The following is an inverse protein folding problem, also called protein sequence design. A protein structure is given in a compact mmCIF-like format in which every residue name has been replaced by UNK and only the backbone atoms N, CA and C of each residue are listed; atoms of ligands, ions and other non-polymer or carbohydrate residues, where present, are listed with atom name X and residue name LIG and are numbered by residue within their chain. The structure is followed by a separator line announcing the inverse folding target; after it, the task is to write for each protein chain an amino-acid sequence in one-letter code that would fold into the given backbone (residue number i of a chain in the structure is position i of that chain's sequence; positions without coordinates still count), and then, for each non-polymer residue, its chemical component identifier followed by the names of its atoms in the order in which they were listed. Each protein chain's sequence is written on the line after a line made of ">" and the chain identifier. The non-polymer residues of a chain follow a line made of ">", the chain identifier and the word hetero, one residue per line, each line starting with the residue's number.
data_IF_780741419542
#
_entry.id   IF_780741419542
#
_cell.length_a   1.000
_cell.length_b   1.000
_cell.length_c   1.000
_cell.angle_alpha   90.00
_cell.angle_beta   90.00
_cell.angle_gamma   90.00
#
_symmetry.space_group_name_H-M   'P 1'
#
loop_
_entity.id
_entity.type
_entity.pdbx_description
1 polymer ?
#
# COMPACT_ATOMS: atom_id res chain seq x y z
N UNK A 1 0.48 13.15 39.01
CA UNK A 1 1.81 12.93 38.24
C UNK A 1 0.87 10.98 37.56
N UNK A 2 0.89 10.42 37.81
CA UNK A 2 0.63 8.92 37.34
C UNK A 2 0.29 9.31 36.32
N UNK A 3 -1.08 10.30 35.98
CA UNK A 3 -1.47 10.29 34.03
C UNK A 3 -0.77 11.20 33.46
N UNK A 4 0.41 11.65 34.06
CA UNK A 4 0.84 12.18 33.13
C UNK A 4 1.93 11.46 32.51
N UNK A 5 2.63 10.57 33.35
CA UNK A 5 3.51 9.69 33.07
C UNK A 5 2.95 8.39 31.77
N UNK A 6 1.47 8.00 32.44
CA UNK A 6 0.86 7.28 31.25
C UNK A 6 0.97 7.83 30.01
N UNK A 7 0.67 8.80 29.91
CA UNK A 7 0.29 9.75 28.70
C UNK A 7 1.41 9.59 28.04
N UNK A 8 2.78 10.28 28.32
CA UNK A 8 3.88 10.05 28.12
C UNK A 8 4.36 8.86 27.49
N UNK A 9 3.95 7.94 28.48
CA UNK A 9 4.60 6.63 28.05
C UNK A 9 3.60 6.28 26.54
N UNK A 10 2.34 6.36 26.65
CA UNK A 10 1.38 5.73 25.55
C UNK A 10 1.80 6.88 24.05
N UNK A 11 2.13 8.21 24.63
CA UNK A 11 2.77 9.12 23.45
C UNK A 11 4.11 8.77 22.89
N UNK A 12 4.95 8.38 23.79
CA UNK A 12 6.73 7.68 23.22
C UNK A 12 6.34 6.22 22.46
N UNK A 13 5.30 5.57 23.38
CA UNK A 13 5.26 4.04 22.31
C UNK A 13 4.44 4.38 21.13
N UNK A 14 3.34 5.27 20.71
CA UNK A 14 3.13 6.00 19.69
C UNK A 14 4.17 6.01 18.64
N UNK A 15 5.25 7.58 18.71
CA UNK A 15 5.64 7.38 18.42
C UNK A 15 7.04 6.53 17.63
N UNK A 16 7.40 5.69 18.77
CA UNK A 16 8.62 5.01 18.56
C UNK A 16 8.07 3.41 18.04
N UNK A 17 6.83 2.82 17.75
CA UNK A 17 6.40 2.07 17.52
C UNK A 17 6.55 1.87 15.85
N UNK A 18 7.59 0.38 15.32
CA UNK A 18 8.06 0.11 13.90
C UNK A 18 6.47 -0.27 13.38
N UNK A 19 6.31 0.90 12.06
CA UNK A 19 4.99 0.57 11.45
C UNK A 19 5.34 -0.16 10.73
N UNK A 20 6.36 -1.02 9.76
CA UNK A 20 6.59 -2.03 8.89
C UNK A 20 6.75 -0.97 7.53
N UNK A 21 6.45 0.28 7.85
CA UNK A 21 6.87 1.59 6.80
C UNK A 21 7.55 2.73 7.73
N UNK A 22 8.21 3.42 6.30
CA UNK A 22 8.83 4.41 6.81
C UNK A 22 7.50 5.66 6.57
N UNK A 23 7.32 6.26 7.61
CA UNK A 23 6.43 7.57 7.85
C UNK A 23 7.60 8.68 8.07
N UNK A 24 8.59 8.86 8.19
CA UNK A 24 9.35 10.00 8.43
C UNK A 24 9.19 10.92 7.38
N UNK A 25 8.95 12.22 7.30
CA UNK A 25 9.05 13.35 6.27
C UNK A 25 8.27 12.57 5.22
N UNK A 26 7.12 12.05 5.07
CA UNK A 26 6.17 12.17 4.15
C UNK A 26 5.03 13.36 4.48
N UNK A 27 4.96 13.92 3.41
CA UNK A 27 4.19 14.91 3.46
C UNK A 27 3.00 14.16 2.05
N UNK A 28 1.65 13.94 3.23
CA UNK A 28 0.43 13.99 2.08
C UNK A 28 -0.33 14.94 1.27
N UNK A 29 -0.57 14.87 -0.11
CA UNK A 29 -1.14 16.03 -0.54
C UNK A 29 -2.77 15.44 -0.36
N UNK A 30 -3.74 15.46 -0.42
CA UNK A 30 -5.00 15.13 -0.48
C UNK A 30 -5.19 15.84 -2.11
N UNK A 31 -5.45 14.94 -3.18
CA UNK A 31 -5.70 15.61 -4.32
C UNK A 31 -6.94 15.22 -4.77
N UNK A 32 -7.90 15.70 -3.67
CA UNK A 32 -9.31 15.24 -4.03
C UNK A 32 -9.78 16.36 -4.59
N UNK A 33 -10.10 16.11 -6.34
CA UNK A 33 -10.97 17.08 -7.21
C UNK A 33 -12.27 16.57 -7.57
N UNK A 34 -12.90 17.39 -7.53
CA UNK A 34 -14.38 17.22 -7.98
C UNK A 34 -13.71 16.96 -9.96
N UNK A 35 -12.72 18.25 -9.88
CA UNK A 35 -11.86 18.53 -11.01
C UNK A 35 -11.34 17.03 -11.88
N UNK A 36 -12.14 15.85 -12.61
CA UNK A 36 -11.02 14.89 -13.26
C UNK A 36 -9.84 15.22 -14.12
N UNK A 37 -9.37 16.31 -14.52
CA UNK A 37 -8.07 16.78 -15.12
C UNK A 37 -7.10 16.70 -14.23
N UNK A 38 -7.40 16.53 -12.66
CA UNK A 38 -6.07 16.30 -11.86
C UNK A 38 -6.00 14.88 -11.86
N UNK A 39 -6.47 13.82 -12.15
CA UNK A 39 -6.37 13.11 -11.96
C UNK A 39 -6.13 12.32 -12.75
N UNK A 40 -6.97 12.60 -14.23
CA UNK A 40 -6.13 12.38 -15.95
C UNK A 40 -4.98 13.22 -15.75
N UNK A 41 -4.22 14.09 -15.20
CA UNK A 41 -3.49 14.47 -15.27
C UNK A 41 -1.67 14.04 -13.99
N UNK A 42 -2.38 12.99 -12.69
CA UNK A 42 -1.55 12.48 -11.82
C UNK A 42 -0.26 12.66 -12.12
N UNK A 43 -0.03 11.96 -13.07
CA UNK A 43 1.34 11.69 -13.28
C UNK A 43 2.58 12.88 -13.74
N UNK A 44 1.69 13.82 -14.52
CA UNK A 44 2.44 15.42 -14.82
C UNK A 44 2.52 15.82 -13.42
N UNK A 45 1.59 15.73 -12.33
CA UNK A 45 1.57 16.67 -10.96
C UNK A 45 2.69 15.85 -10.56
N UNK A 46 2.78 14.30 -10.35
CA UNK A 46 3.74 13.64 -9.67
C UNK A 46 4.97 14.12 -10.00
N UNK A 47 4.93 14.07 -11.13
CA UNK A 47 6.46 14.95 -11.70
C UNK A 47 6.68 16.00 -11.93
N UNK A 48 6.00 16.98 -11.90
CA UNK A 48 6.24 18.38 -11.38
C UNK A 48 6.63 18.37 -10.13
N UNK A 49 6.40 17.65 -8.81
CA UNK A 49 6.64 17.66 -7.54
C UNK A 49 8.23 17.14 -7.65
N UNK A 50 8.66 15.93 -8.41
CA UNK A 50 10.00 15.27 -8.26
C UNK A 50 11.07 15.86 -8.76
N UNK A 51 10.78 16.98 -9.51
CA UNK A 51 11.49 18.22 -9.83
C UNK A 51 12.03 19.06 -8.93
N UNK A 52 11.75 19.14 -7.75
CA UNK A 52 11.79 19.96 -6.00
C UNK A 52 13.54 18.89 -5.59
N UNK A 53 14.12 19.93 -5.64
CA UNK A 53 15.02 19.06 -4.94
C UNK A 53 15.11 18.71 -3.59
N UNK A 54 13.92 18.80 -3.00
CA UNK A 54 13.89 18.33 -1.55
C UNK A 54 12.24 17.24 -1.72
N UNK A 55 11.97 16.98 -2.67
CA UNK A 55 11.16 16.01 -3.07
C UNK A 55 12.13 14.73 -3.46
N UNK A 56 12.17 13.75 -2.07
CA UNK A 56 12.99 12.64 -2.95
C UNK A 56 12.29 11.36 -3.99
N UNK A 57 11.27 10.89 -3.27
CA UNK A 57 10.27 9.84 -3.88
C UNK A 57 9.23 10.59 -3.72
N UNK A 58 7.70 10.17 -4.74
CA UNK A 58 6.44 10.44 -4.76
C UNK A 58 5.27 8.89 -5.14
N UNK A 59 4.52 9.00 -4.65
CA UNK A 59 3.73 8.19 -4.61
C UNK A 59 1.93 8.51 -4.56
N UNK A 60 0.99 8.10 -5.44
CA UNK A 60 -0.08 8.22 -5.57
C UNK A 60 -0.91 7.04 -4.55
N UNK A 61 -2.40 7.13 -4.33
CA UNK A 61 -2.94 6.25 -3.54
C UNK A 61 -4.25 6.79 -3.99
N UNK A 62 -4.78 5.91 -3.72
CA UNK A 62 -6.65 5.91 -3.31
C UNK A 62 -6.82 6.46 -1.91
N UNK A 63 -6.06 5.83 -1.00
CA UNK A 63 -6.82 6.43 -0.06
C UNK A 63 -5.00 6.43 1.12
N UNK A 64 -5.00 7.43 1.79
CA UNK A 64 -3.61 7.72 3.04
C UNK A 64 -3.11 6.47 3.48
N UNK A 65 -2.06 6.42 4.18
CA UNK A 65 -1.56 5.37 4.44
C UNK A 65 -2.06 5.36 6.16
N UNK A 66 -2.39 4.29 6.89
CA UNK A 66 -3.18 4.68 8.04
C UNK A 66 -4.31 4.02 8.01
N UNK A 67 -5.50 4.51 7.11
CA UNK A 67 -6.98 4.40 6.58
C UNK A 67 -7.09 3.08 6.13
N UNK A 68 -6.27 2.23 5.96
CA UNK A 68 -6.95 0.82 5.82
C UNK A 68 -7.11 0.40 4.62
N UNK A 69 -7.21 1.15 3.16
CA UNK A 69 -7.59 1.19 2.21
C UNK A 69 -9.12 0.77 2.09
N UNK A 70 -9.86 -0.10 0.90
CA UNK A 70 -11.23 -0.42 0.71
C UNK A 70 -11.42 -1.77 0.98
N UNK A 71 -12.35 -2.06 1.87
CA UNK A 71 -12.74 -3.03 1.81
C UNK A 71 -13.56 -3.68 0.74
N UNK A 72 -12.91 -4.67 0.15
CA UNK A 72 -13.96 -5.30 -0.96
C UNK A 72 -13.26 -7.01 -0.99
N UNK A 73 -14.56 -7.56 -1.87
CA UNK A 73 -14.07 -8.73 -1.76
C UNK A 73 -13.00 -9.56 -2.69
N UNK A 74 -12.42 -10.47 -2.34
CA UNK A 74 -10.72 -11.17 -3.00
C UNK A 74 -11.42 -12.74 -3.36
N UNK A 75 -10.58 -13.08 -4.44
CA UNK A 75 -10.39 -14.91 -4.36
C UNK A 75 -9.34 -15.04 -4.59
N UNK A 76 -9.44 -16.56 -4.47
CA UNK A 76 -7.93 -16.64 -4.42
C UNK A 76 -8.16 -18.19 -4.79
N UNK A 77 -7.13 -18.98 -5.06
CA UNK A 77 -6.52 -20.34 -6.31
C UNK A 77 -7.05 -21.06 -4.90
N UNK A 78 -7.33 -22.07 -4.73
CA UNK A 78 -7.83 -23.11 -3.83
C UNK A 78 -8.61 -22.53 -2.91
N UNK A 79 -9.55 -21.98 -2.81
CA UNK A 79 -10.14 -21.34 -1.97
C UNK A 79 -11.60 -20.95 -2.46
N UNK A 80 -12.10 -21.62 -3.99
CA UNK A 80 -13.25 -21.64 -4.70
C UNK A 80 -14.68 -21.45 -3.65
N UNK A 81 -15.40 -20.42 -3.83
CA UNK A 81 -16.46 -20.13 -3.12
C UNK A 81 -16.47 -19.95 -2.02
N UNK A 82 -15.47 -19.19 -1.15
CA UNK A 82 -15.30 -18.74 -0.46
C UNK A 82 -14.58 -17.06 -0.65
N UNK A 83 -15.64 -16.43 -0.14
CA UNK A 83 -15.47 -14.67 -0.59
C UNK A 83 -14.93 -14.49 0.41
N UNK A 84 -13.66 -13.74 0.92
CA UNK A 84 -12.37 -12.97 1.77
C UNK A 84 -12.93 -11.74 1.68
N UNK A 85 -13.55 -11.14 2.71
CA UNK A 85 -13.44 -9.42 2.92
C UNK A 85 -12.14 -9.18 3.42
N UNK A 86 -11.07 -8.41 2.36
CA UNK A 86 -9.68 -7.79 2.40
C UNK A 86 -9.87 -6.54 2.46
N UNK A 87 -8.59 -5.98 2.63
CA UNK A 87 -8.63 -4.88 2.60
C UNK A 87 -7.62 -4.71 1.16
N UNK A 88 -7.97 -3.54 0.49
CA UNK A 88 -7.49 -3.60 -0.70
C UNK A 88 -6.93 -2.11 -0.98
N UNK A 89 -5.23 -1.53 -1.06
CA UNK A 89 -4.50 -0.89 -1.53
C UNK A 89 -4.69 0.03 -2.74
N UNK A 90 -5.11 0.83 -3.42
CA UNK A 90 -4.72 1.34 -4.30
C UNK A 90 -4.01 2.27 -4.56
N UNK A 91 -2.59 1.78 -5.50
CA UNK A 91 -1.62 2.71 -5.57
C UNK A 91 -0.99 2.86 -6.76
N UNK A 92 0.34 3.62 -6.60
CA UNK A 92 1.04 3.57 -8.71
C UNK A 92 1.83 2.67 -7.82
N UNK A 93 3.31 2.64 -9.09
CA UNK A 93 4.03 2.08 -9.06
C UNK A 93 5.01 2.06 -7.91
N UNK A 94 5.50 3.29 -7.46
CA UNK A 94 6.54 4.00 -6.40
C UNK A 94 5.70 3.76 -4.82
N UNK A 95 4.47 3.12 -4.60
CA UNK A 95 4.37 3.49 -3.23
C UNK A 95 5.22 2.25 -2.33
N UNK A 96 5.48 0.78 -2.65
CA UNK A 96 6.71 0.49 -2.20
C UNK A 96 8.13 1.55 -1.99
N UNK A 97 8.67 2.04 -2.94
CA UNK A 97 9.91 2.61 -2.73
C UNK A 97 9.40 3.93 -1.54
N UNK A 98 8.31 4.66 -2.03
CA UNK A 98 8.26 5.82 -1.27
C UNK A 98 7.72 5.71 0.10
N UNK A 99 7.17 4.66 0.48
CA UNK A 99 7.44 4.42 2.15
C UNK A 99 7.99 2.95 2.40
N UNK A 100 9.36 2.61 1.94
CA UNK A 100 10.14 1.79 2.37
C UNK A 100 9.73 0.56 2.74
N UNK A 101 8.80 -0.05 1.81
CA UNK A 101 8.27 -1.06 2.61
C UNK A 101 8.47 -2.33 1.82
N UNK A 102 9.03 -3.24 2.46
CA UNK A 102 10.02 -4.48 2.47
C UNK A 102 9.37 -5.79 1.50
N UNK A 103 9.90 -5.62 0.40
CA UNK A 103 9.57 -6.63 -0.40
C UNK A 103 10.14 -8.30 -0.18
N UNK A 104 9.71 -9.23 0.56
CA UNK A 104 10.15 -10.38 0.69
C UNK A 104 10.05 -11.62 -0.09
N UNK A 105 9.35 -11.24 -0.65
CA UNK A 105 9.07 -12.40 -2.33
C UNK A 105 8.53 -11.58 -3.42
N UNK A 106 9.11 -12.23 -4.58
CA UNK A 106 8.88 -12.03 -5.80
C UNK A 106 9.14 -10.52 -6.22
N UNK A 107 8.39 -9.80 -7.09
CA UNK A 107 8.69 -7.98 -7.71
C UNK A 107 7.68 -7.29 -7.36
N UNK A 108 7.90 -5.67 -7.03
CA UNK A 108 6.74 -4.74 -7.61
C UNK A 108 6.62 -4.64 -8.41
N UNK A 109 5.63 -3.27 -8.96
CA UNK A 109 4.77 -3.28 -9.96
C UNK A 109 5.83 -2.52 -10.98
N UNK A 110 5.81 -2.67 -12.30
CA UNK A 110 6.04 -2.34 -13.08
C UNK A 110 5.16 -1.76 -14.48
N UNK A 111 5.55 -0.06 -14.41
CA UNK A 111 4.28 0.24 -15.39
C UNK A 111 4.41 -0.40 -16.92
N UNK A 112 5.51 -0.58 -17.43
CA UNK A 112 6.05 -1.07 -18.44
C UNK A 112 4.81 -2.93 -18.62
N UNK A 113 4.79 -3.27 -18.11
CA UNK A 113 4.32 -4.35 -17.91
C UNK A 113 2.60 -4.21 -17.54
N UNK A 114 1.78 -4.04 -19.68
CA UNK A 114 0.55 -4.02 -19.07
C UNK A 114 -0.40 -4.67 -17.96
N UNK A 115 -0.13 -6.04 -17.76
CA UNK A 115 -0.72 -6.97 -17.00
C UNK A 115 -0.93 -6.17 -15.52
N UNK A 116 0.31 -5.56 -14.87
CA UNK A 116 0.10 -5.23 -13.52
C UNK A 116 -0.42 -4.33 -13.33
N UNK A 117 -1.30 -3.33 -14.48
CA UNK A 117 -2.57 -2.39 -13.70
C UNK A 117 -3.61 -2.99 -14.16
N UNK A 118 -4.04 -4.35 -14.34
CA UNK A 118 -5.19 -4.92 -13.89
C UNK A 118 -5.09 -6.47 -13.31
N UNK A 119 -4.19 -6.77 -13.43
CA UNK A 119 -3.77 -8.63 -13.24
C UNK A 119 -2.87 -8.75 -12.28
N UNK A 120 -1.88 -8.04 -11.37
CA UNK A 120 -1.31 -8.18 -10.83
C UNK A 120 -1.29 -7.63 -9.71
N UNK A 121 -1.49 -8.54 -8.26
CA UNK A 121 -1.37 -8.26 -6.88
C UNK A 121 -0.32 -8.25 -6.47
N UNK A 122 0.31 -7.39 -5.07
CA UNK A 122 1.34 -8.04 -4.02
C UNK A 122 0.04 -8.51 -2.67
N UNK A 123 0.65 -8.90 -1.88
CA UNK A 123 -0.24 -9.68 -0.81
C UNK A 123 1.22 -9.14 0.28
N UNK A 124 0.44 -8.49 1.88
CA UNK A 124 1.60 -9.07 3.28
C UNK A 124 1.69 -10.45 3.48
N UNK A 125 2.55 -10.76 4.37
CA UNK A 125 2.88 -11.87 4.59
C UNK A 125 1.88 -12.08 5.65
N UNK A 126 0.69 -11.64 6.35
CA UNK A 126 -0.44 -11.99 7.08
C UNK A 126 -1.43 -12.27 6.04
N UNK A 127 -1.77 -11.97 4.47
CA UNK A 127 -2.52 -12.14 3.70
C UNK A 127 -1.81 -13.79 3.30
N UNK A 128 -0.52 -14.14 2.99
CA UNK A 128 -0.27 -15.16 2.58
C UNK A 128 -0.49 -16.56 3.29
N UNK A 129 -0.35 -16.16 4.76
CA UNK A 129 -0.87 -16.59 6.13
C UNK A 129 -2.25 -17.47 5.86
N UNK A 130 -2.89 -16.35 5.74
CA UNK A 130 -4.20 -17.00 5.59
C UNK A 130 -5.14 -17.54 4.80
N UNK A 131 -4.28 -17.90 3.29
CA UNK A 131 -4.37 -18.52 2.18
C UNK A 131 -3.67 -19.77 2.39
N UNK A 132 -2.81 -20.34 3.82
CA UNK A 132 -1.83 -21.58 3.94
C UNK A 132 -1.28 -21.23 2.55
N UNK A 133 -0.27 -20.49 1.82
CA UNK A 133 0.54 -20.01 0.92
C UNK A 133 2.02 -20.00 1.49
N UNK A 134 2.27 -20.45 2.36
CA UNK A 134 3.48 -19.94 2.95
C UNK A 134 4.60 -21.31 3.55
N UNK A 135 3.82 -22.42 2.22
CA UNK A 135 4.91 -23.75 2.44
C UNK A 135 4.89 -23.70 1.15
N UNK A 136 6.84 -24.05 1.30
CA UNK A 136 7.47 -24.30 2.42
C UNK A 136 8.09 -23.04 3.11
N UNK A 137 7.92 -21.51 2.22
CA UNK A 137 7.88 -19.96 2.78
C UNK A 137 7.28 -19.49 1.77
N UNK A 138 7.23 -17.79 1.94
CA UNK A 138 6.09 -17.07 1.42
C UNK A 138 6.33 -16.05 -0.36
N UNK A 139 7.08 -17.37 -0.53
CA UNK A 139 7.63 -17.69 -1.99
C UNK A 139 6.71 -18.60 -3.16
N UNK A 140 5.97 -19.45 -2.28
CA UNK A 140 5.05 -19.90 -2.79
C UNK A 140 4.13 -19.48 -2.78
N UNK A 141 4.00 -18.53 -2.27
CA UNK A 141 2.31 -17.41 -2.99
C UNK A 141 2.77 -16.95 -4.34
N UNK A 142 3.82 -16.58 -5.06
CA UNK A 142 4.27 -16.31 -6.21
C UNK A 142 3.51 -16.47 -7.21
N UNK A 143 2.91 -16.04 -8.00
CA UNK A 143 2.33 -16.80 -9.29
C UNK A 143 0.72 -17.41 -9.20
N UNK A 144 0.36 -17.91 -8.20
CA UNK A 144 -0.95 -18.01 -7.67
C UNK A 144 -1.86 -17.33 -7.91
N UNK A 145 -2.81 -17.72 -8.60
CA UNK A 145 -4.00 -17.07 -9.10
C UNK A 145 -4.62 -16.23 -8.01
N UNK A 146 -4.99 -14.95 -8.03
CA UNK A 146 -5.42 -14.23 -7.20
C UNK A 146 -6.34 -12.98 -7.98
N UNK A 147 -7.27 -12.77 -7.43
CA UNK A 147 -8.52 -11.59 -7.68
C UNK A 147 -9.15 -10.81 -6.76
N UNK A 148 -9.27 -9.49 -7.99
CA UNK A 148 -10.17 -8.84 -6.97
C UNK A 148 -11.65 -8.33 -7.18
N UNK A 149 -12.56 -8.21 -7.23
CA UNK A 149 -14.13 -8.25 -7.74
C UNK A 149 -14.31 -7.24 -8.31
N UNK A 150 -12.98 -6.05 -8.31
CA UNK A 150 -13.30 -4.35 -9.17
C UNK A 150 -12.64 -4.74 -9.92
N UNK A 151 -11.67 -5.53 -10.31
CA UNK A 151 -11.48 -5.76 -11.81
C UNK A 151 -11.82 -7.32 -12.55
N UNK A 152 -12.85 -7.75 -12.32
CA UNK A 152 -13.61 -8.77 -13.05
C UNK A 152 -13.14 -10.28 -12.79
N UNK A 153 -13.79 -10.64 -12.10
CA UNK A 153 -13.74 -12.63 -11.55
C UNK A 153 -13.16 -12.96 -12.57
N UNK A 154 -13.77 -12.55 -13.75
CA UNK A 154 -13.42 -13.70 -15.14
C UNK A 154 -11.97 -13.99 -15.40
N UNK A 155 -11.86 -12.61 -15.19
CA UNK A 155 -10.29 -12.15 -15.87
C UNK A 155 -8.94 -13.03 -15.07
N UNK A 156 -8.72 -13.37 -14.11
CA UNK A 156 -8.02 -13.71 -13.21
C UNK A 156 -6.64 -13.19 -13.10
N UNK A 157 -6.21 -12.58 -12.41
CA UNK A 157 -4.80 -11.83 -11.55
C UNK A 157 -3.67 -13.00 -11.59
N UNK A 158 -2.80 -12.46 -10.43
CA UNK A 158 -1.80 -13.39 -10.23
C UNK A 158 -0.93 -12.37 -9.20
N UNK A 159 -0.29 -13.51 -8.06
CA UNK A 159 0.50 -12.91 -7.12
C UNK A 159 1.72 -12.86 -7.89
N UNK A 160 2.28 -11.26 -7.57
CA UNK A 160 3.61 -11.29 -8.47
C UNK A 160 4.55 -10.76 -7.31
N UNK A 161 4.30 -10.32 -6.49
CA UNK A 161 5.00 -10.52 -5.22
C UNK A 161 4.03 -10.47 -3.91
N UNK A 162 5.14 -10.52 -2.52
CA UNK A 162 4.99 -10.85 -1.18
C UNK A 162 5.37 -9.54 -0.10
N UNK A 163 5.32 -8.80 0.49
CA UNK A 163 5.78 -7.56 1.11
C UNK A 163 5.27 -7.90 2.63
N UNK A 164 6.56 -7.75 3.77
CA UNK A 164 6.90 -7.90 4.85
C UNK A 164 5.64 -7.33 5.82
N UNK A 165 4.91 -7.68 6.57
CA UNK A 165 3.67 -6.93 7.45
C UNK A 165 4.25 -5.98 7.64
N UNK A 166 3.25 -4.62 7.40
CA UNK A 166 3.07 -3.56 8.31
C UNK A 166 2.00 -3.01 8.51
N UNK A 167 1.71 -1.87 9.55
CA UNK A 167 0.81 -1.44 9.91
C UNK A 167 0.01 -0.19 9.33
N UNK A 168 -1.00 -0.88 8.16
CA UNK A 168 -1.74 0.11 7.41
C UNK A 168 -2.95 0.62 8.14
N UNK A 169 -2.90 0.67 9.54
CA UNK A 169 -4.38 1.25 10.53
C UNK A 169 -3.84 1.53 11.75
N UNK A 170 -4.67 1.60 12.60
CA UNK A 170 -4.05 2.14 14.07
C UNK A 170 -3.16 0.97 14.13
N UNK A 171 -1.95 1.60 15.11
CA UNK A 171 -1.53 1.11 15.89
C UNK A 171 -1.73 -0.11 16.99
N UNK A 172 -2.86 0.24 17.29
CA UNK A 172 -3.38 -0.96 18.79
C UNK A 172 -4.21 -1.94 18.13
N UNK A 173 -4.05 -1.98 16.34
CA UNK A 173 -4.87 -3.28 15.75
C UNK A 173 -3.86 -4.22 15.40
N UNK A 174 -4.42 -5.47 15.59
CA UNK A 174 -3.39 -6.39 14.83
C UNK A 174 -3.21 -6.21 13.44
N UNK A 175 -2.24 -6.58 12.37
CA UNK A 175 -1.91 -6.56 11.51
C UNK A 175 -2.77 -7.56 10.46
N UNK A 176 -3.59 -7.33 9.50
CA UNK A 176 -4.50 -7.73 8.62
C UNK A 176 -3.96 -8.28 7.56
N UNK A 177 -4.59 -8.80 6.91
CA UNK A 177 -4.34 -9.37 5.20
C UNK A 177 -4.35 -8.05 4.64
N UNK A 178 -3.62 -7.73 3.51
CA UNK A 178 -4.04 -6.44 3.18
C UNK A 178 -3.33 -6.95 1.53
N UNK A 179 -4.09 -6.80 0.56
CA UNK A 179 -3.89 -6.60 -0.93
C UNK A 179 -3.64 -5.30 -1.70
N UNK A 180 -1.87 -4.77 -2.00
CA UNK A 180 -1.65 -3.97 -3.05
C UNK A 180 -2.26 -4.01 -4.10
N UNK A 181 -3.08 -3.06 -4.79
CA UNK A 181 -3.34 -3.56 -6.32
C UNK A 181 -3.01 -1.93 -7.42
N UNK A 182 -2.31 -1.90 -8.85
CA UNK A 182 -2.15 -0.96 -9.11
C UNK A 182 -3.74 -0.34 -9.63
N UNK A 183 -3.88 0.89 -9.25
CA UNK A 183 -4.87 1.25 -9.56
C UNK A 183 -4.98 2.71 -9.81
N UNK A 184 -4.32 3.03 -11.25
CA UNK A 184 -3.96 4.21 -11.36
C UNK A 184 -5.59 5.51 -11.56
N UNK A 185 -6.80 4.68 -12.00
CA UNK A 185 -7.67 5.61 -12.34
C UNK A 185 -8.50 6.55 -11.11
N UNK A 186 -7.64 6.14 -9.97
CA UNK A 186 -8.56 6.88 -8.87
C UNK A 186 -7.44 7.04 -7.68
N UNK A 187 -6.88 8.09 -7.93
CA UNK A 187 -5.55 8.35 -7.10
C UNK A 187 -6.10 9.93 -6.68
N UNK A 188 -6.14 9.59 -4.78
CA UNK A 188 -7.01 10.61 -4.54
C UNK A 188 -5.73 11.41 -3.20
N UNK A 189 -4.61 11.19 -3.37
CA UNK A 189 -3.73 11.43 -2.22
C UNK A 189 -2.19 11.05 -3.14
N UNK A 190 -1.57 12.14 -3.15
CA UNK A 190 -0.24 12.18 -3.77
C UNK A 190 0.61 12.49 -2.36
N UNK A 191 1.44 11.12 -1.78
CA UNK A 191 2.76 11.04 -0.89
C UNK A 191 3.85 11.30 -1.30
N UNK A 192 5.04 12.60 -0.89
CA UNK A 192 6.01 12.93 -1.14
C UNK A 192 6.71 12.84 -0.06
N UNK A 193 7.84 11.91 -0.33
CA UNK A 193 9.07 11.36 0.54
C UNK A 193 9.99 12.95 0.48
N UNK A 194 10.21 13.51 1.61
CA UNK A 194 10.55 14.99 1.43
C UNK A 194 12.38 15.24 2.34
N UNK A 195 12.84 15.48 2.06
CA UNK A 195 14.51 15.62 2.54
C UNK A 195 14.26 16.57 4.34
N UNK A 196 14.62 15.79 4.66
CA UNK A 196 14.51 16.41 6.55
C UNK A 196 15.26 17.51 6.99
N UNK A 197 16.18 18.13 5.65
CA UNK A 197 17.10 19.30 5.89
C UNK A 197 16.29 20.54 5.92
N UNK A 198 15.53 21.35 6.81
CA UNK A 198 14.87 22.67 6.45
C UNK A 198 13.37 22.39 6.40
N UNK A 199 13.02 22.10 6.90
CA UNK A 199 11.29 22.71 7.11
C UNK A 199 10.57 23.66 7.78
N UNK A 200 11.83 24.37 8.23
CA UNK A 200 11.54 26.05 8.78
C UNK A 200 11.83 26.88 8.12
N UNK A 201 11.49 26.64 6.85
CA UNK A 201 11.00 28.35 5.83
C UNK A 201 9.50 28.28 4.98
#
# INVERSE_FOLDING_TARGET
>A
IVGTLTVYLQLDFVQNKNLGFDKDQILLLPIFSTDRRLTDRYHTVKDAFLRHPSVLKASGSHSSMGYGGQLDEVYAEGHEGTDFQWRVLGVDEDMLETYDIELVAGRGFDPTIISDTTKAFILNETAVRALGWDDPDVNAAVGKEFGWRFFNRESGGRVIGVVKDFHNRALHEEIRPVVIAMWLAKMNVLALKIRGENVEE
#
